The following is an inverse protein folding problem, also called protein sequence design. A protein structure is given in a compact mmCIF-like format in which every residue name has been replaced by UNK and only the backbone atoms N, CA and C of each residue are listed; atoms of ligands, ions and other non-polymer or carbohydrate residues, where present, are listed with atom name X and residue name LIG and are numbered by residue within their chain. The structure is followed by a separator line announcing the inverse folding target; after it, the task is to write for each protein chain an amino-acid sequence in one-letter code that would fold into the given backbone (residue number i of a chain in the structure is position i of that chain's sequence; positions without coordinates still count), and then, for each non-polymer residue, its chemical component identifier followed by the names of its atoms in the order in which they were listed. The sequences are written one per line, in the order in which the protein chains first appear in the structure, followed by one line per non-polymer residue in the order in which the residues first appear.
data_IF_827285336207
#
_entry.id   IF_827285336207
#
_cell.length_a   1.000
_cell.length_b   1.000
_cell.length_c   1.000
_cell.angle_alpha   90.00
_cell.angle_beta   90.00
_cell.angle_gamma   90.00
#
_symmetry.space_group_name_H-M   'P 1'
#
loop_
_entity.id
_entity.type
_entity.pdbx_description
1 polymer ?
#
# COMPACT_ATOMS: atom_id res chain seq x y z
N UNK A 1 -2.46 7.51 11.87
CA UNK A 1 -1.24 8.04 10.59
C UNK A 1 -2.20 7.56 9.09
N UNK A 2 -2.30 8.31 8.50
CA UNK A 2 -2.70 8.28 6.78
C UNK A 2 -1.60 7.96 6.09
N UNK A 3 -1.43 6.99 4.90
CA UNK A 3 0.22 6.66 4.24
C UNK A 3 -0.51 6.51 2.77
N UNK A 4 0.13 7.67 1.76
CA UNK A 4 -0.20 6.92 0.60
C UNK A 4 1.38 6.72 0.32
N UNK A 5 1.54 5.35 -0.50
CA UNK A 5 2.26 4.47 -1.68
C UNK A 5 1.92 4.78 -2.62
N UNK A 6 3.62 5.15 -3.35
CA UNK A 6 3.39 5.50 -4.73
C UNK A 6 4.10 4.25 -5.32
N UNK A 7 3.76 3.16 -6.15
CA UNK A 7 4.42 2.14 -6.74
C UNK A 7 3.36 1.09 -6.13
N UNK A 8 3.16 0.60 -6.72
CA UNK A 8 2.34 -1.10 -6.10
C UNK A 8 3.52 -2.28 -6.85
N UNK A 9 4.62 -2.16 -6.59
CA UNK A 9 6.07 -3.30 -6.85
C UNK A 9 6.09 -3.87 -5.84
N UNK A 10 6.97 -5.03 -5.53
CA UNK A 10 7.72 -5.68 -4.19
C UNK A 10 7.56 -4.94 -3.35
N UNK A 11 8.00 -3.84 -3.03
CA UNK A 11 8.49 -2.48 -2.26
C UNK A 11 7.09 -2.23 -1.71
N UNK A 12 6.22 -1.78 -2.59
CA UNK A 12 5.11 -1.55 -2.22
C UNK A 12 4.06 -1.97 -1.15
N UNK A 13 3.73 -3.07 -2.29
CA UNK A 13 3.37 -4.19 -1.62
C UNK A 13 3.80 -5.14 -0.29
N UNK A 14 5.46 -4.74 -0.32
CA UNK A 14 5.64 -5.56 1.15
C UNK A 14 5.43 -4.06 2.65
N UNK A 15 5.26 -3.00 2.28
CA UNK A 15 4.62 -1.46 2.61
C UNK A 15 3.24 -1.71 3.24
N UNK A 16 2.10 -2.09 2.20
CA UNK A 16 0.89 -2.46 2.75
C UNK A 16 0.98 -3.78 3.51
N UNK A 17 1.42 -4.79 2.88
CA UNK A 17 1.31 -5.94 4.08
C UNK A 17 1.74 -5.44 5.64
N UNK A 18 2.99 -4.78 5.74
CA UNK A 18 3.60 -4.29 6.84
C UNK A 18 2.81 -3.27 7.93
N UNK A 19 2.14 -2.44 6.90
CA UNK A 19 1.21 -1.32 7.69
C UNK A 19 -0.24 -1.87 7.87
N UNK A 20 -0.63 -3.08 7.33
CA UNK A 20 -2.17 -3.78 7.56
C UNK A 20 -1.80 -3.98 9.33
N UNK A 21 -0.59 -4.37 9.92
CA UNK A 21 -0.41 -5.31 11.20
C UNK A 21 -0.09 -4.05 11.88
N UNK A 22 -0.22 -2.70 11.67
CA UNK A 22 0.69 -1.76 13.06
C UNK A 22 -0.89 -0.82 13.22
N UNK A 23 -0.94 -0.16 14.31
CA UNK A 23 -2.09 0.09 15.24
C UNK A 23 -1.77 1.47 14.76
N UNK A 24 -1.27 1.91 14.80
CA UNK A 24 -0.95 3.35 14.41
C UNK A 24 -1.27 4.10 12.58
N UNK A 25 -1.45 3.08 11.75
CA UNK A 25 -1.93 2.91 10.57
C UNK A 25 -3.36 3.25 10.73
N UNK A 26 -4.12 4.41 10.45
CA UNK A 26 -5.39 4.36 10.28
C UNK A 26 -5.58 4.14 8.85
N UNK A 27 -4.97 4.62 7.91
CA UNK A 27 -5.86 4.90 6.64
C UNK A 27 -4.16 4.57 5.43
N UNK A 28 -4.25 3.65 4.68
CA UNK A 28 -3.11 3.31 3.55
C UNK A 28 -3.91 3.12 2.35
N UNK A 29 -3.29 4.22 1.49
CA UNK A 29 -3.46 4.16 0.09
C UNK A 29 -2.66 4.23 -0.99
N UNK A 30 -2.34 2.92 -2.23
CA UNK A 30 -1.46 2.81 -2.95
C UNK A 30 -2.00 2.63 -4.21
N UNK A 31 -1.09 3.50 -4.29
CA UNK A 31 -1.09 4.05 -5.91
C UNK A 31 -0.34 3.71 -6.86
N UNK A 32 -0.10 3.02 -8.21
CA UNK A 32 0.40 2.78 -9.48
C UNK A 32 0.03 3.26 -10.55
N UNK A 33 0.82 3.26 -11.48
CA UNK A 33 0.73 3.88 -12.73
C UNK A 33 -0.59 3.05 -13.43
N UNK A 34 -0.29 1.76 -13.41
CA UNK A 34 -1.20 1.07 -13.49
C UNK A 34 -2.16 0.56 -12.35
N UNK A 35 -3.69 0.87 -12.81
CA UNK A 35 -4.91 0.45 -12.00
C UNK A 35 -4.90 -1.14 -11.22
N UNK A 36 -4.73 -1.70 -12.47
CA UNK A 36 -5.12 -3.19 -11.55
C UNK A 36 -3.49 -3.46 -10.97
N UNK A 37 -2.46 -2.95 -11.07
CA UNK A 37 -0.77 -3.15 -9.47
C UNK A 37 -1.54 -2.66 -8.84
N UNK A 38 -2.41 -1.94 -8.53
CA UNK A 38 -2.62 -0.83 -7.60
C UNK A 38 -3.96 -1.79 -6.13
N UNK A 39 -5.06 -2.24 -7.52
CA UNK A 39 -5.99 -3.46 -6.89
C UNK A 39 -5.04 -4.92 -6.45
N UNK A 40 -4.66 -5.30 -6.97
CA UNK A 40 -3.50 -6.47 -7.09
C UNK A 40 -2.48 -6.52 -5.39
N UNK A 41 -2.28 -5.28 -5.07
CA UNK A 41 -2.13 -5.41 -3.85
C UNK A 41 -3.37 -5.40 -2.38
N UNK A 42 -2.39 -7.03 -1.57
CA UNK A 42 -3.41 -7.22 -1.05
C UNK A 42 -3.72 -8.49 -0.74
#
# INVERSE_FOLDING_TARGET
MRILVVGAGGVGGSVAAIAARREFVEHLVVADFDLARAQAVV
#
